data_IF_718330892063
#
_entry.id   IF_718330892063
#
_cell.length_a   1.000
_cell.length_b   1.000
_cell.length_c   1.000
_cell.angle_alpha   90.00
_cell.angle_beta   90.00
_cell.angle_gamma   90.00
#
_symmetry.space_group_name_H-M   'P 1'
#
loop_
_entity.id
_entity.type
_entity.pdbx_description
1 polymer ?
#
# COMPACT_ATOMS: atom_id res chain seq x y z
N UNK A 1 -15.27 15.72 -26.54
CA UNK A 1 -14.29 15.47 -27.92
C UNK A 1 -13.24 14.64 -26.40
N UNK A 2 -12.98 13.38 -27.72
CA UNK A 2 -11.65 12.61 -26.52
C UNK A 2 -10.72 13.64 -26.24
N UNK A 3 -10.62 14.72 -26.39
CA UNK A 3 -9.33 15.61 -26.32
C UNK A 3 -9.88 16.43 -24.90
N UNK A 4 -11.15 16.49 -24.82
CA UNK A 4 -11.66 17.03 -23.75
C UNK A 4 -11.57 16.52 -22.60
N UNK A 5 -11.85 14.82 -22.97
CA UNK A 5 -11.87 13.91 -21.88
C UNK A 5 -10.09 13.33 -21.25
N UNK A 6 -9.45 13.98 -22.22
CA UNK A 6 -7.69 13.67 -21.89
C UNK A 6 -7.64 14.90 -20.55
N UNK A 7 -8.09 15.98 -21.09
CA UNK A 7 -8.17 17.32 -20.81
C UNK A 7 -8.03 17.67 -19.48
N UNK A 8 -9.56 17.06 -18.97
CA UNK A 8 -10.00 16.28 -18.09
C UNK A 8 -9.07 15.71 -16.44
N UNK A 9 -8.68 14.45 -17.53
CA UNK A 9 -7.94 13.51 -16.96
C UNK A 9 -6.80 14.16 -16.50
N UNK A 10 -5.80 15.12 -17.24
CA UNK A 10 -4.85 15.52 -16.94
C UNK A 10 -4.84 16.58 -15.88
N UNK A 11 -5.94 17.42 -16.03
CA UNK A 11 -6.30 18.56 -14.88
C UNK A 11 -6.83 17.84 -13.13
N UNK A 12 -7.29 16.55 -13.28
CA UNK A 12 -7.54 15.87 -11.94
C UNK A 12 -6.13 15.10 -11.55
N UNK A 13 -5.21 14.64 -12.37
CA UNK A 13 -3.73 13.93 -12.08
C UNK A 13 -2.92 15.57 -11.87
N UNK A 14 -3.14 16.26 -12.29
CA UNK A 14 -2.24 17.61 -11.88
C UNK A 14 -3.45 18.33 -10.40
N UNK A 15 -3.73 18.05 -9.91
CA UNK A 15 -4.98 18.64 -8.80
C UNK A 15 -4.70 17.48 -7.82
N UNK A 16 -4.68 15.98 -7.85
CA UNK A 16 -3.45 14.91 -7.32
C UNK A 16 -2.97 14.79 -6.73
N UNK A 17 -2.17 15.15 -8.09
CA UNK A 17 -0.46 14.98 -7.50
C UNK A 17 0.47 15.93 -7.12
N UNK A 18 -0.07 16.94 -7.50
CA UNK A 18 0.48 18.03 -7.33
C UNK A 18 -0.24 19.13 -5.90
N UNK A 19 -1.21 18.90 -5.35
CA UNK A 19 -2.22 19.49 -4.78
C UNK A 19 -1.42 19.50 -2.97
N UNK A 20 -1.10 20.35 -2.63
CA UNK A 20 -0.87 20.49 -0.86
C UNK A 20 -1.68 20.63 0.36
N UNK A 21 -3.36 20.89 -0.52
CA UNK A 21 -4.32 20.87 0.61
C UNK A 21 -5.03 19.75 0.70
N UNK A 22 -5.30 19.33 1.59
CA UNK A 22 -6.41 18.21 1.64
C UNK A 22 -7.65 17.62 1.40
N UNK A 23 -8.19 19.00 2.10
CA UNK A 23 -9.58 19.35 1.03
C UNK A 23 -9.58 19.57 -0.27
N UNK A 24 -8.73 19.97 -0.83
CA UNK A 24 -8.49 20.54 -2.68
C UNK A 24 -8.85 18.81 -3.37
N UNK A 25 -7.33 17.76 -2.63
CA UNK A 25 -7.36 16.69 -3.22
C UNK A 25 -8.20 16.02 -3.03
N UNK A 26 -8.96 15.73 -1.88
CA UNK A 26 -10.12 14.84 -1.55
C UNK A 26 -11.33 15.59 -2.18
N UNK A 27 -11.66 16.56 -2.42
CA UNK A 27 -12.74 17.31 -3.72
C UNK A 27 -12.43 16.64 -4.89
N UNK A 28 -10.98 16.85 -5.27
CA UNK A 28 -10.60 16.42 -6.39
C UNK A 28 -10.76 14.87 -7.13
N UNK A 29 -10.74 14.26 -6.00
CA UNK A 29 -10.62 12.88 -6.31
C UNK A 29 -12.31 12.25 -5.87
N UNK A 30 -13.24 13.32 -5.50
CA UNK A 30 -14.15 12.75 -5.51
C UNK A 30 -15.22 13.00 -7.21
N UNK A 31 -14.81 13.94 -7.70
CA UNK A 31 -14.71 14.12 -8.89
C UNK A 31 -14.19 12.92 -10.16
N UNK A 32 -12.56 12.33 -9.67
CA UNK A 32 -11.82 11.47 -10.51
C UNK A 32 -12.84 10.21 -10.15
N UNK A 33 -13.25 10.15 -8.96
CA UNK A 33 -13.82 8.75 -9.05
C UNK A 33 -15.38 8.50 -10.11
N UNK A 34 -15.63 9.50 -10.19
CA UNK A 34 -16.87 9.52 -11.32
C UNK A 34 -16.41 9.58 -12.42
N UNK A 35 -15.66 10.27 -12.89
CA UNK A 35 -15.17 10.28 -13.98
C UNK A 35 -14.31 9.03 -14.67
N UNK A 36 -13.42 8.10 -13.60
CA UNK A 36 -13.10 7.09 -13.89
C UNK A 36 -14.22 5.79 -13.73
N UNK A 37 -15.42 5.59 -13.23
CA UNK A 37 -16.53 5.33 -13.18
C UNK A 37 -17.22 5.42 -14.34
N UNK A 38 -17.80 6.40 -15.07
CA UNK A 38 -17.87 6.77 -16.70
C UNK A 38 -17.77 6.36 -17.71
N UNK A 39 -16.01 5.99 -17.40
CA UNK A 39 -15.14 5.43 -18.29
C UNK A 39 -15.12 3.76 -18.67
N UNK A 40 -15.66 3.38 -17.30
CA UNK A 40 -15.80 1.52 -17.11
C UNK A 40 -17.11 1.06 -17.35
N UNK A 41 -17.87 2.59 -17.65
CA UNK A 41 -19.52 1.63 -17.96
C UNK A 41 -19.64 2.42 -19.96
N UNK A 42 -18.43 2.92 -20.49
CA UNK A 42 -18.71 3.15 -22.03
C UNK A 42 -18.50 2.26 -22.69
N UNK A 43 -19.10 2.40 -23.87
CA UNK A 43 -19.21 1.34 -24.69
C UNK A 43 -17.44 1.38 -25.67
N UNK A 44 -17.11 2.81 -25.74
CA UNK A 44 -16.00 3.35 -26.28
C UNK A 44 -14.47 2.98 -25.86
N UNK A 45 -13.96 1.76 -26.53
CA UNK A 45 -12.58 1.14 -26.24
C UNK A 45 -11.66 2.30 -25.76
N UNK A 46 -11.28 3.15 -26.48
CA UNK A 46 -9.94 4.48 -26.06
C UNK A 46 -10.16 5.00 -24.80
N UNK A 47 -11.68 4.93 -24.22
CA UNK A 47 -11.81 5.55 -23.11
C UNK A 47 -11.91 4.36 -21.92
N UNK A 48 -11.97 3.25 -22.24
CA UNK A 48 -11.64 2.10 -21.35
C UNK A 48 -9.98 1.81 -21.45
N UNK A 49 -9.38 2.02 -22.26
CA UNK A 49 -8.06 2.23 -22.00
C UNK A 49 -7.48 2.90 -21.46
N UNK A 50 -7.85 4.68 -20.89
CA UNK A 50 -7.13 5.45 -20.15
C UNK A 50 -6.87 5.04 -19.16
N UNK A 51 -7.68 4.31 -18.33
CA UNK A 51 -7.47 4.27 -16.70
C UNK A 51 -6.13 3.34 -16.67
N UNK A 52 -5.92 2.46 -16.94
CA UNK A 52 -5.29 1.45 -17.67
C UNK A 52 -3.71 2.12 -17.90
N UNK A 53 -3.52 3.32 -18.78
CA UNK A 53 -2.65 3.85 -19.24
C UNK A 53 -2.37 4.97 -18.47
N UNK A 54 -2.67 5.69 -17.35
CA UNK A 54 -2.73 6.69 -16.52
C UNK A 54 -2.30 5.82 -15.29
N UNK A 55 -2.66 4.63 -15.06
CA UNK A 55 -2.10 3.96 -13.83
C UNK A 55 -0.58 3.36 -14.30
N UNK A 56 -0.26 2.80 -15.66
CA UNK A 56 1.23 2.18 -16.13
C UNK A 56 1.88 3.79 -15.86
N UNK A 57 1.62 5.20 -16.09
CA UNK A 57 2.04 6.03 -16.36
C UNK A 57 2.75 6.59 -14.83
N UNK A 58 1.57 6.36 -13.80
CA UNK A 58 2.18 7.15 -12.36
C UNK A 58 3.16 5.90 -11.70
N UNK A 59 2.49 4.41 -12.09
CA UNK A 59 3.66 3.60 -11.75
C UNK A 59 4.90 3.34 -12.05
N UNK A 60 5.12 3.99 -13.32
CA UNK A 60 6.51 4.32 -13.94
C UNK A 60 7.29 5.30 -13.15
N UNK A 61 6.45 6.52 -13.17
CA UNK A 61 6.65 7.92 -12.02
C UNK A 61 7.68 7.40 -10.84
N UNK A 62 6.68 6.61 -10.23
CA UNK A 62 6.72 5.90 -9.17
C UNK A 62 8.06 5.20 -8.86
N UNK A 63 8.58 4.49 -10.08
CA UNK A 63 9.47 3.68 -9.77
C UNK A 63 10.82 4.68 -10.22
N UNK A 64 10.72 5.32 -10.97
CA UNK A 64 12.05 6.25 -11.41
C UNK A 64 11.93 7.76 -10.79
N UNK A 65 11.16 7.62 -9.11
CA UNK A 65 11.23 8.56 -8.35
C UNK A 65 12.89 8.72 -7.50
N UNK A 66 13.27 10.28 -7.73
CA UNK A 66 14.50 10.44 -6.94
C UNK A 66 14.72 11.41 -6.40
N UNK A 67 15.37 12.18 -5.14
CA UNK A 67 15.31 13.20 -4.58
C UNK A 67 15.10 14.60 -5.55
N UNK A 68 14.83 14.84 -6.58
CA UNK A 68 14.72 16.08 -7.73
C UNK A 68 13.70 15.92 -8.01
N UNK A 69 12.56 14.70 -8.22
CA UNK A 69 11.32 13.92 -8.91
C UNK A 69 10.57 15.35 -8.17
N UNK A 70 9.55 15.43 -8.82
CA UNK A 70 7.98 16.22 -8.40
C UNK A 70 7.23 15.22 -7.52
N UNK A 71 7.39 14.47 -7.48
CA UNK A 71 7.02 13.23 -6.59
C UNK A 71 7.78 13.23 -5.09
N UNK A 72 7.84 14.48 -4.58
CA UNK A 72 8.53 14.34 -3.21
C UNK A 72 7.58 13.58 -2.19
N UNK A 73 8.17 12.81 -1.47
CA UNK A 73 7.87 12.13 -0.15
C UNK A 73 7.11 12.71 0.81
N UNK A 74 7.45 14.10 1.07
CA UNK A 74 6.54 14.89 2.08
C UNK A 74 4.82 15.19 1.05
N UNK A 75 3.72 16.24 1.56
CA UNK A 75 2.85 16.27 1.51
C UNK A 75 2.48 16.90 -0.38
N UNK A 76 3.49 16.85 -1.10
CA UNK A 76 2.86 16.44 -2.57
C UNK A 76 2.58 15.23 -3.05
N UNK A 77 2.79 14.22 -1.90
CA UNK A 77 2.52 12.58 -2.99
C UNK A 77 1.29 12.06 -1.91
N UNK A 78 0.86 13.03 -1.28
CA UNK A 78 -0.44 12.50 -0.48
C UNK A 78 -1.48 12.61 -1.46
N UNK A 79 -1.44 12.42 -2.73
CA UNK A 79 -2.75 12.51 -3.60
C UNK A 79 -2.59 11.16 -4.57
N UNK A 80 -1.40 11.19 -4.41
CA UNK A 80 -0.75 9.30 -5.23
C UNK A 80 -2.31 8.36 -4.84
N UNK A 81 -1.97 7.94 -3.48
CA UNK A 81 -2.42 6.97 -3.01
C UNK A 81 -4.14 7.37 -3.87
N UNK A 82 -5.01 8.22 -3.56
CA UNK A 82 -6.26 8.53 -4.09
C UNK A 82 -6.50 8.53 -5.58
N UNK A 83 -5.76 9.16 -6.35
CA UNK A 83 -5.65 8.49 -7.81
C UNK A 83 -5.74 6.84 -8.35
N UNK A 84 -4.57 6.24 -7.63
CA UNK A 84 -4.94 4.53 -7.92
C UNK A 84 -6.17 4.05 -7.69
N UNK A 85 -6.49 4.56 -6.35
CA UNK A 85 -7.60 4.12 -5.42
C UNK A 85 -8.81 4.04 -6.21
N UNK A 86 -8.99 5.42 -7.25
CA UNK A 86 -10.02 5.34 -7.83
C UNK A 86 -9.83 5.13 -9.12
N UNK A 87 -8.97 4.30 -9.71
CA UNK A 87 -8.29 3.69 -11.04
C UNK A 87 -8.57 2.36 -10.92
N UNK A 88 -8.28 1.87 -9.61
CA UNK A 88 -8.36 0.30 -9.79
C UNK A 88 -9.77 0.05 -9.24
N UNK A 89 -10.29 1.21 -7.81
CA UNK A 89 -12.03 0.76 -8.10
C UNK A 89 -12.69 0.84 -8.81
N UNK A 90 -12.44 1.56 -9.97
CA UNK A 90 -13.21 1.90 -11.45
C UNK A 90 -13.02 0.32 -12.27
N UNK A 91 -12.39 -0.33 -12.01
CA UNK A 91 -11.93 -1.60 -12.72
C UNK A 91 -13.35 -2.30 -13.03
N UNK A 92 -13.28 -3.12 -13.80
CA UNK A 92 -14.69 -3.91 -13.90
C UNK A 92 -14.84 -5.12 -12.94
N UNK A 93 -15.48 -5.62 -12.11
CA UNK A 93 -15.94 -6.42 -11.94
C UNK A 93 -15.72 -7.67 -12.05
N UNK A 94 -16.39 -8.42 -13.23
CA UNK A 94 -16.23 -9.18 -14.02
C UNK A 94 -15.23 -10.11 -14.83
N UNK A 95 -14.38 -8.69 -15.00
CA UNK A 95 -12.91 -9.20 -15.27
C UNK A 95 -11.92 -9.76 -14.51
N UNK A 96 -10.72 -9.95 -14.78
CA UNK A 96 -9.72 -11.06 -13.70
C UNK A 96 -9.05 -10.05 -12.79
N UNK A 97 -9.42 -9.04 -12.27
CA UNK A 97 -8.74 -7.84 -11.68
C UNK A 97 -7.46 -7.66 -11.81
N UNK A 98 -7.01 -7.46 -13.60
CA UNK A 98 -5.57 -7.35 -13.86
C UNK A 98 -4.83 -5.91 -13.45
N UNK A 99 -5.26 -5.08 -13.68
CA UNK A 99 -5.13 -3.92 -13.15
C UNK A 99 -4.75 -3.72 -11.39
N UNK A 100 -5.29 -4.73 -10.88
CA UNK A 100 -5.41 -4.10 -9.57
C UNK A 100 -3.87 -5.23 -9.14
N UNK A 101 -4.09 -6.65 -9.81
CA UNK A 101 -2.73 -7.78 -9.92
C UNK A 101 -1.47 -6.97 -10.21
N UNK A 102 -1.39 -6.56 -11.28
CA UNK A 102 -0.17 -5.78 -11.88
C UNK A 102 0.16 -4.45 -10.96
N UNK A 103 -0.87 -3.99 -10.38
CA UNK A 103 -0.35 -2.70 -9.43
C UNK A 103 0.12 -3.51 -8.32
N UNK A 104 -0.66 -4.39 -7.35
CA UNK A 104 -0.23 -4.76 -6.16
C UNK A 104 1.15 -5.54 -6.22
N UNK A 105 1.30 -6.08 -7.41
CA UNK A 105 2.70 -6.75 -8.00
C UNK A 105 4.19 -5.78 -7.63
N UNK A 106 3.73 -5.34 -8.84
CA UNK A 106 4.56 -3.89 -8.94
C UNK A 106 4.81 -2.89 -7.18
N UNK A 107 3.74 -2.94 -7.03
CA UNK A 107 3.64 -2.31 -5.19
C UNK A 107 4.67 -3.03 -4.29
N UNK A 108 4.63 -4.21 -3.87
CA UNK A 108 4.95 -5.09 -3.17
C UNK A 108 6.35 -5.30 -3.95
N UNK A 109 6.68 -5.33 -4.87
CA UNK A 109 8.12 -5.19 -5.46
C UNK A 109 8.73 -4.08 -4.95
N UNK A 110 8.63 -2.92 -5.15
CA UNK A 110 9.03 -1.48 -4.68
C UNK A 110 9.15 -1.46 -3.73
N UNK A 111 8.21 -1.95 -2.15
CA UNK A 111 8.39 -2.07 -0.84
C UNK A 111 9.36 -2.56 -0.32
N UNK A 112 9.89 -3.88 -0.58
CA UNK A 112 10.71 -4.74 -0.41
C UNK A 112 11.98 -3.90 -0.41
N UNK A 113 12.92 -4.26 0.69
CA UNK A 113 14.14 -3.38 1.27
C UNK A 113 14.77 -3.75 0.19
N UNK A 114 15.66 -2.42 -0.59
CA UNK A 114 16.93 -2.33 -1.57
C UNK A 114 18.24 -2.25 -1.10
N UNK A 115 18.84 -2.65 -1.62
CA UNK A 115 20.79 -2.27 -1.07
C UNK A 115 20.82 -1.50 -2.37
N UNK A 116 19.91 -0.68 -3.06
CA UNK A 116 20.28 0.57 -3.97
C UNK A 116 19.02 2.17 -2.63
N UNK A 117 20.93 2.70 -2.53
CA UNK A 117 19.77 3.59 -1.78
C UNK A 117 18.98 4.73 -2.48
N UNK A 118 19.59 4.85 -3.89
CA UNK A 118 18.20 6.30 -4.54
C UNK A 118 16.59 5.20 -4.76
N UNK A 119 16.38 4.28 -4.09
CA UNK A 119 14.86 3.71 -4.42
C UNK A 119 14.69 3.78 -3.22
N UNK A 120 14.89 4.57 -2.24
CA UNK A 120 14.45 5.15 -0.73
C UNK A 120 13.18 5.72 -0.67
N UNK A 121 13.12 5.99 -2.35
CA UNK A 121 11.80 7.00 -2.37
C UNK A 121 10.51 6.11 -2.54
N UNK A 122 11.10 5.46 -3.60
CA UNK A 122 10.21 4.82 -4.67
C UNK A 122 9.43 3.68 -3.30
N UNK A 123 10.34 3.14 -2.21
CA UNK A 123 9.92 2.25 -1.19
C UNK A 123 8.95 3.15 -0.31
N UNK A 124 8.93 4.23 -0.06
CA UNK A 124 8.11 5.46 0.78
C UNK A 124 6.75 5.45 0.23
N UNK A 125 6.79 5.47 -1.30
CA UNK A 125 5.48 5.57 -2.01
C UNK A 125 5.26 4.60 -1.63
N UNK A 126 5.55 3.48 -2.39
CA UNK A 126 4.97 2.06 -2.57
C UNK A 126 4.64 1.59 -0.90
N UNK A 127 4.92 1.90 0.36
CA UNK A 127 4.53 1.74 1.30
C UNK A 127 3.13 2.25 1.71
N UNK A 128 3.16 3.42 1.14
CA UNK A 128 2.13 4.53 1.90
C UNK A 128 0.87 4.13 1.14
N UNK A 129 1.02 3.97 -0.28
CA UNK A 129 0.35 3.72 -1.88
C UNK A 129 -0.48 1.64 -1.07
N UNK A 130 0.14 1.01 -0.78
CA UNK A 130 -0.02 -0.46 -0.45
C UNK A 130 -0.96 0.08 0.90
N UNK A 131 -0.83 0.79 1.96
CA UNK A 131 -1.45 1.44 3.12
C UNK A 131 -2.92 1.69 2.72
N UNK A 132 -3.02 2.19 2.27
CA UNK A 132 -4.12 3.23 1.08
C UNK A 132 -5.25 2.06 0.69
N UNK A 133 -4.61 1.62 -0.11
CA UNK A 133 -4.71 -0.16 -1.09
C UNK A 133 -5.97 -0.96 -0.15
N UNK A 134 -5.05 -1.55 0.80
CA UNK A 134 -5.40 -1.98 1.93
C UNK A 134 -6.56 -1.73 2.94
N UNK A 135 -6.94 -0.20 2.62
CA UNK A 135 -7.60 0.37 3.64
C UNK A 135 -8.86 0.39 2.70
N UNK A 136 -8.92 0.39 1.69
CA UNK A 136 -10.11 0.54 0.73
C UNK A 136 -10.83 -0.50 0.41
N UNK A 137 -12.11 -0.45 1.53
CA UNK A 137 -13.29 -1.04 1.42
C UNK A 137 -13.56 -1.22 -0.02
N UNK A 138 -13.43 -0.57 -1.44
CA UNK A 138 -14.34 -1.07 -2.45
C UNK A 138 -13.05 -2.07 -3.14
N UNK A 139 -12.06 -2.21 -2.47
CA UNK A 139 -11.27 -3.75 -3.07
C UNK A 139 -11.51 -5.08 -2.60
N UNK A 140 -12.36 -4.57 -1.72
CA UNK A 140 -13.25 -5.71 -0.84
C UNK A 140 -11.79 -7.23 -0.65
N UNK A 141 -12.63 -8.43 -1.17
CA UNK A 141 -11.78 -9.63 -0.93
C UNK A 141 -10.47 -10.18 -2.22
N UNK A 142 -10.77 -9.11 -3.32
CA UNK A 142 -9.59 -8.86 -4.27
C UNK A 142 -8.39 -8.44 -3.62
N UNK A 143 -8.47 -7.80 -2.56
CA UNK A 143 -7.08 -7.43 -1.94
C UNK A 143 -6.16 -8.28 -1.20
N UNK A 144 -7.16 -9.70 -0.44
CA UNK A 144 -6.76 -10.42 0.29
C UNK A 144 -5.30 -11.30 -0.17
N UNK A 145 -5.86 -11.77 -1.32
CA UNK A 145 -4.09 -12.28 -2.13
C UNK A 145 -2.87 -11.87 -1.66
N UNK A 146 -2.22 -10.61 -1.26
CA UNK A 146 -1.60 -9.62 -1.25
C UNK A 146 -1.58 -9.40 0.23
N UNK A 147 -2.47 -9.46 0.91
CA UNK A 147 -2.08 -9.07 2.60
C UNK A 147 -0.60 -9.75 2.90
N UNK A 148 -0.47 -10.77 2.67
CA UNK A 148 0.53 -11.66 3.25
C UNK A 148 1.67 -10.97 3.03
N UNK A 149 2.23 -10.67 1.04
CA UNK A 149 3.17 -9.87 0.83
C UNK A 149 3.62 -8.41 1.28
N UNK A 150 2.53 -7.92 1.52
CA UNK A 150 2.18 -6.59 2.30
C UNK A 150 2.82 -6.55 3.36
N UNK A 151 2.19 -7.63 4.56
CA UNK A 151 2.96 -7.87 5.75
C UNK A 151 4.49 -8.29 5.88
N UNK A 152 4.90 -9.00 5.11
CA UNK A 152 6.42 -9.41 4.69
C UNK A 152 7.20 -8.19 4.49
N UNK A 153 6.52 -6.80 3.97
CA UNK A 153 7.13 -5.52 3.16
C UNK A 153 7.26 -5.08 4.35
N UNK A 154 6.01 -4.99 5.20
CA UNK A 154 6.31 -4.11 6.43
C UNK A 154 6.57 -4.48 7.32
N UNK A 155 7.41 -5.53 7.65
CA UNK A 155 8.45 -6.07 8.89
C UNK A 155 9.22 -5.77 8.47
N UNK A 156 9.90 -6.43 7.32
CA UNK A 156 11.25 -6.11 6.97
C UNK A 156 11.75 -4.61 6.87
N UNK A 157 10.73 -3.91 6.20
CA UNK A 157 10.88 -2.39 6.58
C UNK A 157 11.05 -1.81 8.25
N UNK A 158 10.65 -2.39 9.82
CA UNK A 158 10.88 -2.41 10.43
C UNK A 158 12.68 -1.95 11.19
N UNK A 159 13.18 -2.34 10.14
CA UNK A 159 14.56 -2.75 10.48
C UNK A 159 15.53 -1.73 9.73
N UNK A 160 14.90 -1.01 8.83
CA UNK A 160 15.39 -0.04 7.88
C UNK A 160 16.41 0.62 8.80
N UNK A 161 17.55 1.37 8.33
CA UNK A 161 18.30 2.25 8.90
C UNK A 161 17.87 3.74 8.80
N UNK A 162 16.66 4.10 7.90
CA UNK A 162 15.89 5.04 7.00
C UNK A 162 14.70 5.33 8.21
N UNK A 163 14.82 6.27 8.75
CA UNK A 163 13.01 6.58 9.50
C UNK A 163 11.81 6.76 8.64
N UNK A 164 11.76 7.31 7.47
CA UNK A 164 10.76 7.63 6.55
C UNK A 164 10.07 5.88 6.11
N UNK A 165 11.59 5.45 5.79
CA UNK A 165 10.74 3.76 5.94
C UNK A 165 10.29 3.17 7.13
N UNK A 166 11.05 2.97 7.90
CA UNK A 166 9.98 2.48 9.21
C UNK A 166 9.16 2.81 9.52
N UNK A 167 9.13 4.31 9.42
CA UNK A 167 7.28 5.13 9.58
C UNK A 167 6.34 4.34 8.74
N UNK A 168 6.62 4.51 7.38
CA UNK A 168 5.69 4.07 6.38
C UNK A 168 5.11 2.68 6.79
N UNK A 169 6.40 1.57 6.90
CA UNK A 169 6.35 0.12 7.44
C UNK A 169 5.42 -0.17 8.88
N UNK A 170 5.62 1.10 9.65
CA UNK A 170 4.31 0.88 11.05
C UNK A 170 2.77 1.34 10.41
N UNK A 171 3.04 2.08 9.43
CA UNK A 171 1.31 2.93 9.28
C UNK A 171 1.06 1.78 8.48
N UNK A 172 1.87 1.05 7.32
CA UNK A 172 1.09 -0.31 6.78
C UNK A 172 0.74 -1.30 7.47
N UNK A 173 1.72 -1.75 8.25
CA UNK A 173 1.36 -3.01 9.26
C UNK A 173 0.26 -2.44 10.19
N UNK A 174 -0.13 -1.52 10.91
CA UNK A 174 -1.20 -1.17 11.90
C UNK A 174 -2.42 -1.00 10.74
N UNK A 175 -2.54 -1.04 9.24
CA UNK A 175 -3.73 -1.11 8.72
C UNK A 175 -3.99 -2.28 8.40
N UNK A 176 -2.48 -3.23 7.96
CA UNK A 176 -3.11 -4.94 7.67
C UNK A 176 -3.37 -5.39 9.09
N UNK A 177 -3.07 -5.10 10.06
CA UNK A 177 -3.52 -5.36 11.33
C UNK A 177 -5.22 -5.46 11.39
N UNK A 178 -5.83 -4.57 10.76
CA UNK A 178 -6.60 -3.81 11.33
C UNK A 178 -7.54 -4.49 10.05
N UNK A 179 -6.87 -4.90 8.78
CA UNK A 179 -7.81 -5.63 8.16
C UNK A 179 -7.79 -7.11 7.98
N UNK A 180 -7.22 -7.74 8.70
CA UNK A 180 -6.66 -9.48 9.32
C UNK A 180 -7.66 -9.53 10.12
N UNK A 181 -7.74 -9.07 11.16
CA UNK A 181 -8.25 -9.02 12.77
C UNK A 181 -9.69 -7.80 12.95
N UNK A 182 -10.01 -7.20 11.99
CA UNK A 182 -10.86 -6.16 11.78
C UNK A 182 -10.94 -5.15 13.04
N UNK A 183 -11.93 -4.24 12.67
CA UNK A 183 -11.53 -3.67 14.08
C UNK A 183 -12.21 -3.66 15.46
N UNK A 184 -11.52 -3.18 16.78
CA UNK A 184 -11.81 -3.78 18.22
C UNK A 184 -13.22 -3.34 18.08
N UNK A 185 -13.65 -4.53 18.68
CA UNK A 185 -15.19 -4.08 19.26
C UNK A 185 -15.27 -4.27 20.86
N UNK A 186 -14.97 -2.81 21.42
CA UNK A 186 -15.49 -2.64 22.56
C UNK A 186 -14.08 -1.98 23.57
N UNK A 187 -14.04 -1.96 24.59
CA UNK A 187 -12.80 -1.50 25.07
C UNK A 187 -11.85 -2.16 25.74
N UNK A 188 -12.34 -3.40 26.50
CA UNK A 188 -11.51 -5.06 26.23
C UNK A 188 -10.55 -5.44 25.04
N UNK A 189 -9.14 -5.03 25.19
CA UNK A 189 -8.79 -5.51 24.50
C UNK A 189 -8.24 -6.91 24.64
N UNK A 190 -8.90 -7.74 25.55
CA UNK A 190 -9.01 -9.33 25.60
C UNK A 190 -9.85 -10.13 25.12
N UNK A 191 -11.25 -9.09 24.76
CA UNK A 191 -12.35 -10.11 24.26
C UNK A 191 -11.87 -11.37 23.14
N UNK A 192 -12.94 -12.45 23.29
CA UNK A 192 -12.68 -13.23 22.25
C UNK A 192 -13.40 -12.85 20.88
N UNK A 193 -14.38 -11.90 20.72
CA UNK A 193 -14.54 -10.96 19.50
C UNK A 193 -13.38 -10.57 18.48
N UNK A 194 -12.45 -10.29 19.15
CA UNK A 194 -11.11 -9.26 18.82
C UNK A 194 -9.89 -10.50 18.82
N UNK A 195 -10.18 -11.68 18.53
CA UNK A 195 -8.93 -12.91 17.94
C UNK A 195 -9.37 -13.85 17.66
N UNK A 196 -8.23 -14.20 16.15
CA UNK A 196 -8.43 -14.89 15.58
C UNK A 196 -7.18 -15.93 15.84
N UNK A 197 -7.24 -17.45 15.58
CA UNK A 197 -6.19 -18.18 16.65
C UNK A 197 -5.46 -18.34 15.18
N UNK A 198 -4.15 -18.98 15.84
CA UNK A 198 -3.23 -19.14 14.85
C UNK A 198 -3.16 -19.64 13.68
N UNK A 199 -3.90 -20.77 14.24
CA UNK A 199 -4.33 -22.14 13.04
C UNK A 199 -4.95 -21.30 11.42
N UNK A 200 -6.32 -20.25 12.27
CA UNK A 200 -6.95 -19.88 11.28
C UNK A 200 -6.11 -18.68 10.51
N UNK A 201 -5.19 -18.01 11.29
CA UNK A 201 -4.61 -16.75 10.37
C UNK A 201 -3.45 -17.49 9.57
N UNK A 202 -2.66 -18.51 10.12
CA UNK A 202 -2.05 -19.50 9.16
C UNK A 202 -2.70 -20.03 8.05
N UNK A 203 -4.06 -20.60 7.98
CA UNK A 203 -4.27 -21.44 6.75
C UNK A 203 -4.96 -20.34 6.12
N UNK A 204 -5.15 -18.80 6.71
CA UNK A 204 -5.32 -17.92 5.27
C UNK A 204 -4.25 -17.53 4.58
N UNK A 205 -2.77 -16.91 5.79
CA UNK A 205 -1.99 -16.60 5.29
C UNK A 205 -0.50 -17.76 5.16
N UNK A 206 -0.85 -18.98 4.53
CA UNK A 206 0.29 -19.81 4.72
C UNK A 206 1.75 -19.20 4.80
N UNK A 207 2.24 -18.52 3.79
CA UNK A 207 3.63 -17.60 3.54
C UNK A 207 4.35 -17.21 4.85
N UNK A 208 2.85 -16.86 6.08
CA UNK A 208 3.47 -16.00 6.75
C UNK A 208 4.13 -16.84 7.89
N UNK A 209 3.67 -18.06 8.09
CA UNK A 209 4.20 -18.49 8.99
C UNK A 209 5.68 -18.86 9.17
N UNK A 210 6.64 -19.82 7.89
CA UNK A 210 8.12 -19.33 7.60
C UNK A 210 8.35 -18.15 7.80
N UNK A 211 8.21 -17.50 7.37
CA UNK A 211 8.65 -15.67 7.56
C UNK A 211 8.40 -15.21 8.76
N UNK A 212 7.48 -15.59 9.90
CA UNK A 212 7.64 -14.86 11.03
C UNK A 212 8.49 -15.60 11.76
N UNK A 213 9.05 -17.32 11.47
CA UNK A 213 9.29 -17.98 11.85
C UNK A 213 10.52 -17.63 11.89
N UNK A 214 11.36 -17.84 10.96
CA UNK A 214 12.57 -17.15 10.26
C UNK A 214 12.77 -15.23 10.57
N UNK A 215 12.27 -14.48 11.01
CA UNK A 215 12.68 -13.18 11.57
C UNK A 215 12.92 -13.07 13.28
N UNK A 216 11.96 -14.34 14.34
CA UNK A 216 12.54 -14.82 15.03
C UNK A 216 13.36 -15.32 15.42
N UNK A 217 13.92 -16.10 14.68
CA UNK A 217 15.10 -16.87 14.79
C UNK A 217 16.26 -15.90 14.56
N UNK A 218 16.26 -15.11 13.82
CA UNK A 218 17.48 -14.07 13.63
C UNK A 218 17.31 -13.02 14.47
N UNK A 219 16.45 -12.91 15.22
CA UNK A 219 16.41 -11.96 16.30
C UNK A 219 17.19 -12.90 17.77
N UNK A 220 16.56 -13.96 17.65
CA UNK A 220 17.34 -14.54 18.40
C UNK A 220 18.73 -14.75 18.70
N UNK A 221 18.99 -15.06 17.37
CA UNK A 221 20.48 -15.30 17.32
C UNK A 221 21.26 -14.66 17.69
N UNK A 222 20.85 -12.94 16.92
CA UNK A 222 21.49 -11.68 17.46
C UNK A 222 21.71 -10.85 18.93
N UNK A 223 20.53 -12.04 19.62
CA UNK A 223 20.28 -11.33 20.93
C UNK A 223 21.64 -12.18 21.91
N UNK A 224 22.02 -13.19 21.23
CA UNK A 224 23.05 -13.71 22.05
C UNK A 224 24.41 -13.55 22.32
N UNK A 225 24.78 -12.76 20.74
CA UNK A 225 25.77 -12.78 20.07
C UNK A 225 26.56 -11.84 20.97
N UNK A 226 25.58 -10.22 21.67
CA UNK A 226 26.19 -8.89 21.97
C UNK A 226 25.84 -8.84 23.34
N UNK A 227 26.59 -8.59 24.27
CA UNK A 227 26.88 -7.80 25.31
C UNK A 227 25.50 -7.33 25.88
N UNK A 228 24.76 -7.62 27.01
CA UNK A 228 24.00 -6.90 27.77
C UNK A 228 23.43 -5.50 27.95
N UNK A 229 23.00 -5.54 26.93
CA UNK A 229 21.75 -4.29 26.70
C UNK A 229 20.83 -5.14 25.39
N UNK A 230 19.75 -5.42 26.03
CA UNK A 230 18.62 -5.61 25.27
C UNK A 230 18.25 -5.04 24.82
N UNK A 231 18.91 -4.37 23.47
CA UNK A 231 18.08 -3.10 22.28
C UNK A 231 16.67 -4.02 21.90
N UNK A 232 15.53 -3.80 22.38
CA UNK A 232 14.12 -3.95 22.08
C UNK A 232 14.13 -4.25 20.32
N UNK A 233 14.59 -5.01 19.93
CA UNK A 233 14.76 -5.08 18.52
C UNK A 233 12.91 -4.57 17.82
N UNK A 234 13.31 -3.35 16.86
CA UNK A 234 11.90 -2.33 17.00
C UNK A 234 10.72 -3.44 15.97
N UNK A 235 11.62 -4.65 15.35
CA UNK A 235 10.33 -5.63 15.02
C UNK A 235 9.92 -6.76 16.02
N UNK A 236 10.57 -7.24 17.51
CA UNK A 236 10.26 -7.64 18.27
C UNK A 236 8.73 -7.38 18.84
N UNK A 237 8.14 -6.15 19.05
CA UNK A 237 7.28 -5.87 20.00
C UNK A 237 5.71 -5.96 18.93
N UNK A 238 6.08 -5.40 17.48
CA UNK A 238 4.87 -5.71 16.51
C UNK A 238 4.98 -7.43 15.97
N UNK A 239 5.71 -8.29 16.05
CA UNK A 239 5.85 -9.52 15.86
C UNK A 239 5.30 -10.19 16.74
N UNK A 240 5.33 -9.72 18.43
CA UNK A 240 4.91 -9.79 19.54
C UNK A 240 3.18 -9.85 19.13
N UNK A 241 2.95 -9.17 18.87
CA UNK A 241 1.39 -8.34 18.79
C UNK A 241 0.48 -9.44 18.17
N UNK A 242 0.98 -9.68 16.78
CA UNK A 242 0.17 -11.35 16.03
C UNK A 242 -0.23 -12.31 16.72
#
# INVERSE_FOLDING_TARGET
TMDQVKDIGEYFKNHLLKSRHRGAFELAYAGFVKLTEVFSRSNNEELHKLPQQWLYNVLEEIKCSDPSSKLCVTRRSAGIPFYIQALLASEPKKGKASLLKMTMKSLISLALPSDIPSSTISQVHALNILRALFKDTRLGENIIPYVADGMQAAILGFTSSIWAVRNSSTLLFSTLITRIFGVKRGKDESSKKNRMTGREFFTRFPSLYPFLLSQLEQITTTADSKTKEMKLHPGLFLLLLV
#
